data_IF_279573787149
#
_entry.id   IF_279573787149
#
_cell.length_a   1.000
_cell.length_b   1.000
_cell.length_c   1.000
_cell.angle_alpha   90.00
_cell.angle_beta   90.00
_cell.angle_gamma   90.00
#
_symmetry.space_group_name_H-M   'P 1'
#
loop_
_entity.id
_entity.type
_entity.pdbx_description
1 polymer ?
#
# COMPACT_ATOMS: atom_id res chain seq x y z
N UNK A 1 11.74 -17.04 -5.13
CA UNK A 1 10.63 -17.04 -5.48
C UNK A 1 10.77 -18.57 -5.90
N UNK A 2 9.54 -19.04 -5.19
CA UNK A 2 9.33 -20.05 -6.57
C UNK A 2 8.78 -20.26 -7.80
N UNK A 3 10.02 -20.57 -9.17
CA UNK A 3 9.68 -20.31 -10.19
C UNK A 3 8.78 -22.04 -10.23
N UNK A 4 7.63 -21.95 -10.38
CA UNK A 4 6.66 -23.28 -10.48
C UNK A 4 6.15 -23.58 -11.85
N UNK A 5 7.08 -24.20 -12.70
CA UNK A 5 5.76 -24.75 -13.87
C UNK A 5 4.35 -25.21 -13.54
N UNK A 6 3.69 -25.21 -14.68
CA UNK A 6 2.12 -25.84 -14.90
C UNK A 6 2.19 -27.51 -14.04
N UNK A 7 3.41 -27.94 -14.69
CA UNK A 7 3.57 -29.66 -14.11
C UNK A 7 3.97 -29.76 -12.56
N UNK A 8 4.48 -28.76 -11.94
CA UNK A 8 4.83 -28.48 -10.94
C UNK A 8 3.75 -27.89 -10.27
N UNK A 9 2.93 -27.65 -10.45
CA UNK A 9 1.54 -27.06 -9.48
C UNK A 9 0.93 -28.26 -9.38
N UNK A 10 0.58 -29.26 -10.61
CA UNK A 10 -0.26 -30.17 -11.11
C UNK A 10 0.47 -31.27 -9.55
N UNK A 11 1.36 -31.57 -9.76
CA UNK A 11 1.81 -32.27 -8.92
C UNK A 11 2.25 -32.23 -7.64
N UNK A 12 2.35 -30.68 -7.10
CA UNK A 12 2.20 -30.30 -5.72
C UNK A 12 0.83 -30.44 -5.44
N UNK A 13 -0.33 -29.91 -5.94
CA UNK A 13 -1.94 -30.21 -5.43
C UNK A 13 -1.98 -31.69 -5.61
N UNK A 14 -1.76 -32.94 -6.20
CA UNK A 14 -1.33 -34.57 -6.05
C UNK A 14 -0.43 -34.65 -4.66
N UNK A 15 0.14 -34.29 -4.71
CA UNK A 15 1.27 -34.76 -3.75
C UNK A 15 0.79 -34.10 -1.52
N UNK A 16 0.30 -33.26 -2.07
CA UNK A 16 -0.09 -32.26 -0.56
C UNK A 16 -1.80 -32.69 -0.62
N UNK A 17 -2.57 -33.39 -1.21
CA UNK A 17 -4.07 -33.69 -1.06
C UNK A 17 -4.38 -32.35 -0.93
N UNK A 18 -4.56 -31.30 -2.19
CA UNK A 18 -5.06 -30.28 -2.06
C UNK A 18 -6.43 -30.45 -2.50
N UNK A 19 -7.67 -30.00 -2.11
CA UNK A 19 -9.04 -30.01 -2.24
C UNK A 19 -9.60 -29.17 -3.17
N UNK A 20 -9.31 -27.57 -2.53
CA UNK A 20 -9.68 -26.51 -2.78
C UNK A 20 -8.70 -25.56 -3.38
N UNK A 21 -8.44 -24.68 -4.19
CA UNK A 21 -7.51 -23.78 -4.63
C UNK A 21 -8.38 -22.71 -4.95
N UNK A 22 -7.71 -21.50 -3.98
CA UNK A 22 -8.73 -19.82 -3.93
C UNK A 22 -7.68 -19.26 -4.62
N UNK A 23 -8.39 -18.91 -5.80
CA UNK A 23 -7.98 -17.86 -6.82
C UNK A 23 -8.04 -16.10 -6.39
N UNK A 24 -6.93 -15.89 -5.83
CA UNK A 24 -7.38 -14.68 -4.97
C UNK A 24 -6.58 -13.71 -6.11
N UNK A 25 -7.51 -12.26 -5.27
CA UNK A 25 -7.30 -11.11 -6.08
C UNK A 25 -7.63 -9.74 -5.07
N UNK A 26 -7.43 -8.58 -5.39
CA UNK A 26 -7.80 -7.45 -4.55
C UNK A 26 -8.64 -6.28 -5.14
N UNK A 27 -9.40 -6.01 -4.51
CA UNK A 27 -10.44 -5.23 -5.27
C UNK A 27 -9.95 -3.18 -4.90
N UNK A 28 -10.59 -2.07 -5.41
CA UNK A 28 -10.20 -1.30 -5.48
C UNK A 28 -9.23 -0.52 -4.17
N UNK A 29 -10.07 -1.24 -3.16
CA UNK A 29 -10.13 -0.44 -1.99
C UNK A 29 -9.07 -1.47 -0.93
N UNK A 30 -8.41 -2.22 -1.80
CA UNK A 30 -7.94 -3.18 -0.99
C UNK A 30 -8.10 -4.52 -0.13
N UNK A 31 -9.33 -4.83 -0.48
CA UNK A 31 -9.78 -5.96 0.02
C UNK A 31 -9.48 -6.95 -0.40
N UNK A 32 -9.45 -8.20 -0.03
CA UNK A 32 -9.02 -9.50 -0.62
C UNK A 32 -10.60 -10.21 -1.28
N UNK A 33 -10.42 -10.35 -2.39
CA UNK A 33 -11.41 -11.44 -2.95
C UNK A 33 -10.98 -12.26 -3.47
N UNK A 34 -11.66 -13.73 -3.31
CA UNK A 34 -11.64 -14.94 -4.04
C UNK A 34 -12.40 -15.60 -4.25
N UNK A 35 -12.12 -16.38 -5.17
CA UNK A 35 -12.75 -17.63 -6.07
C UNK A 35 -12.76 -18.93 -5.21
N UNK A 36 -13.38 -19.87 -4.99
CA UNK A 36 -12.84 -21.54 -4.86
C UNK A 36 -12.97 -22.08 -6.08
N UNK A 37 -12.47 -23.16 -6.47
CA UNK A 37 -12.26 -24.00 -7.52
C UNK A 37 -11.72 -25.06 -6.81
N UNK A 38 -12.22 -26.51 -6.76
CA UNK A 38 -12.01 -27.73 -6.51
C UNK A 38 -10.65 -27.81 -7.60
N UNK A 39 -9.59 -29.00 -6.75
CA UNK A 39 -8.77 -29.51 -7.56
C UNK A 39 -8.60 -30.08 -9.11
N UNK A 40 -9.98 -30.54 -8.94
CA UNK A 40 -10.69 -31.07 -10.45
C UNK A 40 -10.64 -29.92 -11.54
N UNK A 41 -10.31 -28.81 -11.35
CA UNK A 41 -10.75 -27.82 -11.91
C UNK A 41 -9.40 -26.98 -12.44
N UNK A 42 -8.61 -27.73 -11.68
CA UNK A 42 -6.60 -27.14 -11.82
C UNK A 42 -6.71 -26.91 -13.51
N UNK A 43 -6.68 -28.06 -14.43
CA UNK A 43 -6.31 -27.59 -15.86
C UNK A 43 -7.26 -25.96 -16.14
N UNK A 44 -8.44 -25.48 -15.45
CA UNK A 44 -8.88 -24.77 -16.05
C UNK A 44 -8.14 -23.87 -15.39
N UNK A 45 -8.15 -23.65 -14.40
CA UNK A 45 -7.23 -22.76 -13.75
C UNK A 45 -6.08 -22.32 -14.34
N UNK A 46 -5.10 -23.10 -14.65
CA UNK A 46 -3.27 -22.98 -15.42
C UNK A 46 -3.91 -22.90 -16.60
N UNK A 47 -4.81 -22.66 -17.36
CA UNK A 47 -4.96 -22.18 -18.75
C UNK A 47 -5.68 -20.63 -18.77
N UNK A 48 -5.93 -20.16 -17.66
CA UNK A 48 -6.56 -18.78 -17.21
C UNK A 48 -7.90 -18.97 -17.77
N UNK A 49 -8.70 -19.58 -17.58
CA UNK A 49 -10.57 -19.79 -18.02
C UNK A 49 -10.82 -20.09 -17.06
N UNK A 50 -10.60 -19.15 -15.62
CA UNK A 50 -11.43 -19.24 -14.70
C UNK A 50 -12.37 -17.61 -14.96
N UNK A 51 -13.15 -17.79 -14.84
CA UNK A 51 -14.04 -16.53 -15.25
C UNK A 51 -15.13 -16.48 -14.14
N UNK A 52 -15.32 -14.89 -13.68
CA UNK A 52 -16.13 -14.47 -12.21
C UNK A 52 -16.94 -13.35 -13.04
N UNK A 53 -17.85 -13.02 -12.14
CA UNK A 53 -18.66 -11.31 -12.54
C UNK A 53 -17.97 -10.27 -12.06
N UNK A 54 -17.31 -9.59 -12.54
CA UNK A 54 -16.37 -8.86 -11.78
C UNK A 54 -17.80 -7.33 -11.34
N UNK A 55 -19.12 -7.02 -11.92
CA UNK A 55 -20.02 -6.51 -11.80
C UNK A 55 -20.79 -6.48 -9.74
N UNK A 56 -19.56 -7.77 -9.50
CA UNK A 56 -19.86 -7.74 -7.99
C UNK A 56 -19.26 -7.45 -6.96
N UNK A 57 -18.17 -7.06 -7.83
CA UNK A 57 -16.71 -6.49 -6.81
C UNK A 57 -16.40 -5.07 -7.01
N UNK A 58 -16.58 -4.21 -5.81
CA UNK A 58 -16.70 -2.46 -5.84
C UNK A 58 -15.42 -1.65 -6.95
N UNK A 59 -15.72 -1.01 -7.63
CA UNK A 59 -14.91 -0.59 -8.42
C UNK A 59 -14.37 -0.94 -9.74
N UNK A 60 -14.92 -2.32 -10.08
CA UNK A 60 -14.51 -3.01 -11.06
C UNK A 60 -15.50 -2.58 -12.25
N UNK A 61 -15.93 -3.66 -13.18
CA UNK A 61 -17.11 -3.21 -14.42
C UNK A 61 -18.13 -2.73 -13.86
N UNK A 62 -19.11 -2.00 -15.11
CA UNK A 62 -20.68 -2.32 -15.11
C UNK A 62 -21.22 -3.44 -15.21
N UNK A 63 -22.66 -3.79 -14.83
CA UNK A 63 -23.22 -5.03 -15.43
C UNK A 63 -23.13 -5.34 -16.97
N UNK A 64 -22.74 -4.72 -17.91
CA UNK A 64 -22.35 -5.32 -19.09
C UNK A 64 -21.44 -5.43 -19.81
N UNK A 65 -20.54 -5.38 -18.71
CA UNK A 65 -18.71 -5.97 -18.78
C UNK A 65 -18.58 -6.49 -17.64
N UNK A 66 -19.44 -7.49 -17.02
CA UNK A 66 -19.00 -7.90 -15.91
C UNK A 66 -18.20 -9.54 -16.08
N UNK A 67 -18.48 -9.88 -17.22
CA UNK A 67 -17.67 -10.97 -17.38
C UNK A 67 -15.65 -10.84 -17.39
N UNK A 68 -14.92 -11.54 -15.94
CA UNK A 68 -13.78 -11.23 -15.97
C UNK A 68 -13.04 -12.27 -15.99
N UNK A 69 -11.76 -12.72 -16.08
CA UNK A 69 -11.12 -13.78 -16.21
C UNK A 69 -9.65 -13.32 -14.96
N UNK A 70 -9.96 -14.48 -14.24
CA UNK A 70 -8.37 -14.50 -13.34
C UNK A 70 -7.14 -15.65 -13.97
N UNK A 71 -5.85 -14.59 -13.67
CA UNK A 71 -4.99 -15.44 -14.47
C UNK A 71 -4.27 -15.89 -13.41
N UNK A 72 -3.81 -16.88 -12.82
CA UNK A 72 -3.15 -16.84 -11.73
C UNK A 72 -1.44 -16.96 -12.19
N UNK A 73 -0.75 -16.28 -10.78
CA UNK A 73 0.71 -16.09 -10.76
C UNK A 73 1.05 -17.44 -10.29
N UNK A 74 1.72 -18.19 -10.73
CA UNK A 74 1.94 -19.64 -10.45
C UNK A 74 3.01 -19.34 -9.45
N UNK A 75 4.17 -18.42 -9.54
CA UNK A 75 5.01 -18.12 -8.12
C UNK A 75 4.27 -18.19 -6.95
N UNK A 76 2.82 -17.47 -6.99
CA UNK A 76 2.43 -17.21 -5.08
C UNK A 76 1.58 -18.58 -5.23
N UNK A 77 1.74 -19.87 -5.53
CA UNK A 77 1.24 -20.93 -4.58
C UNK A 77 1.48 -20.88 -3.21
N UNK A 78 0.23 -21.55 -2.13
CA UNK A 78 0.67 -21.66 -1.04
C UNK A 78 -0.57 -22.14 -0.66
N UNK A 79 0.15 -22.88 0.36
CA UNK A 79 -1.03 -24.12 0.49
C UNK A 79 -1.25 -23.40 2.39
N UNK A 80 -2.52 -23.55 2.69
CA UNK A 80 -2.70 -22.37 4.03
C UNK A 80 -2.62 -23.73 5.38
N UNK A 81 -1.54 -23.03 6.24
CA UNK A 81 -0.88 -24.15 6.92
C UNK A 81 -1.63 -24.43 8.17
N UNK A 82 -3.12 -23.37 8.29
CA UNK A 82 -4.06 -23.69 9.18
C UNK A 82 -5.26 -24.53 8.67
N UNK A 83 -5.31 -25.05 7.53
CA UNK A 83 -6.23 -26.22 7.11
C UNK A 83 -6.25 -27.82 7.58
N UNK A 84 -6.90 -28.65 8.05
CA UNK A 84 -7.01 -29.59 8.03
C UNK A 84 -5.75 -29.92 7.51
N UNK A 85 -5.71 -31.61 7.70
CA UNK A 85 -3.93 -32.41 7.19
C UNK A 85 -4.70 -33.24 5.86
N UNK A 86 -6.02 -33.49 5.96
CA UNK A 86 -7.35 -33.76 5.07
C UNK A 86 -7.93 -32.65 4.09
N UNK A 87 -7.74 -32.98 2.60
CA UNK A 87 -8.51 -31.71 1.88
C UNK A 87 -8.05 -30.30 2.28
N UNK A 88 -6.70 -30.05 2.14
CA UNK A 88 -6.24 -29.08 2.09
C UNK A 88 -6.22 -28.41 1.08
N UNK A 89 -6.08 -26.66 1.48
CA UNK A 89 -6.66 -25.83 0.75
C UNK A 89 -5.20 -25.07 0.37
N UNK A 90 -4.78 -24.64 -0.89
CA UNK A 90 -3.94 -23.88 -1.45
C UNK A 90 -5.08 -22.37 -1.99
N UNK A 91 -4.07 -21.63 -2.34
CA UNK A 91 -3.88 -20.31 -2.65
C UNK A 91 -2.97 -19.96 -4.01
N UNK A 92 -3.56 -19.10 -4.78
CA UNK A 92 -2.67 -18.68 -6.27
C UNK A 92 -3.04 -16.99 -5.99
N UNK A 93 -2.21 -15.80 -6.23
CA UNK A 93 -2.63 -14.48 -6.34
C UNK A 93 -2.88 -14.34 -7.99
N UNK A 94 -4.23 -13.72 -8.33
CA UNK A 94 -4.68 -14.06 -9.80
C UNK A 94 -4.18 -12.18 -10.52
N UNK A 95 -3.97 -11.99 -11.54
CA UNK A 95 -4.45 -10.63 -12.12
C UNK A 95 -5.63 -10.90 -12.56
N UNK A 96 -6.32 -9.75 -13.14
CA UNK A 96 -7.68 -9.58 -13.77
C UNK A 96 -7.84 -9.21 -14.91
N UNK A 97 -8.16 -10.22 -16.15
CA UNK A 97 -8.31 -9.81 -17.25
C UNK A 97 -9.53 -9.52 -18.05
N UNK A 98 -10.07 -8.90 -19.01
CA UNK A 98 -11.48 -8.68 -19.89
C UNK A 98 -11.23 -10.09 -20.39
N UNK A 99 -12.52 -10.60 -21.21
CA UNK A 99 -13.07 -11.27 -21.76
C UNK A 99 -11.91 -11.39 -23.38
N UNK A 100 -11.52 -10.12 -24.19
CA UNK A 100 -10.89 -10.10 -25.07
C UNK A 100 -9.32 -10.53 -24.74
N UNK A 101 -8.75 -10.50 -23.47
CA UNK A 101 -7.17 -11.34 -23.19
C UNK A 101 -6.68 -10.33 -23.17
N UNK A 102 -7.11 -8.68 -23.45
CA UNK A 102 -6.27 -7.69 -22.14
C UNK A 102 -6.48 -7.53 -20.55
N UNK A 103 -5.35 -7.04 -19.88
CA UNK A 103 -5.11 -7.13 -18.43
C UNK A 103 -6.51 -5.78 -18.47
N UNK A 104 -7.12 -5.83 -17.19
CA UNK A 104 -8.08 -5.02 -16.55
C UNK A 104 -7.78 -3.89 -15.81
N UNK A 105 -7.88 -3.03 -16.41
CA UNK A 105 -6.98 -1.23 -16.20
C UNK A 105 -7.68 -0.92 -14.46
N UNK A 106 -8.57 -1.70 -14.26
CA UNK A 106 -9.26 -1.49 -12.84
C UNK A 106 -8.67 -2.32 -11.77
N UNK A 107 -7.60 -3.19 -12.32
CA UNK A 107 -6.69 -4.31 -10.87
C UNK A 107 -6.02 -3.56 -10.55
N UNK A 108 -6.06 -3.23 -9.47
CA UNK A 108 -5.17 -2.75 -8.74
C UNK A 108 -3.31 -3.53 -8.70
N UNK A 109 -3.16 -4.65 -8.91
CA UNK A 109 -2.01 -5.54 -8.89
C UNK A 109 -1.55 -5.16 -10.37
N UNK A 110 -2.27 -4.71 -11.49
CA UNK A 110 -1.83 -4.40 -12.94
C UNK A 110 -1.43 -2.97 -12.81
N UNK A 111 -1.67 -2.55 -12.08
CA UNK A 111 -1.34 -0.52 -11.90
C UNK A 111 0.27 -0.91 -11.44
N UNK A 112 0.47 -1.07 -10.45
CA UNK A 112 1.88 -2.03 -9.56
C UNK A 112 3.03 -2.58 -10.85
N UNK A 113 2.17 -3.47 -11.03
CA UNK A 113 3.13 -4.03 -12.21
C UNK A 113 3.42 -2.95 -13.37
N UNK A 114 2.46 -2.25 -14.07
CA UNK A 114 2.96 -0.80 -14.57
C UNK A 114 4.07 0.09 -14.15
N UNK A 115 3.75 -0.21 -12.87
CA UNK A 115 5.04 1.06 -12.36
C UNK A 115 6.28 0.59 -12.17
N UNK A 116 6.43 -0.85 -11.68
CA UNK A 116 7.42 -1.90 -11.56
C UNK A 116 8.11 -1.97 -12.88
N UNK A 117 7.19 -2.00 -14.16
CA UNK A 117 7.85 -2.09 -15.20
C UNK A 117 8.52 -1.22 -16.01
N UNK A 118 7.48 0.36 -15.59
CA UNK A 118 8.55 1.62 -15.59
C UNK A 118 10.18 1.82 -14.91
N UNK A 119 10.25 1.17 -13.82
CA UNK A 119 11.57 1.20 -12.88
C UNK A 119 12.45 0.47 -13.79
N UNK A 120 12.04 -1.01 -14.54
CA UNK A 120 12.89 -2.31 -14.81
C UNK A 120 13.27 -1.29 -16.26
N UNK A 121 12.45 -0.71 -16.75
CA UNK A 121 12.84 -0.03 -17.81
C UNK A 121 14.24 1.21 -17.94
N UNK A 122 13.91 1.75 -16.61
CA UNK A 122 14.71 2.83 -16.21
C UNK A 122 16.55 1.93 -15.75
N UNK A 123 16.79 0.48 -15.43
CA UNK A 123 17.45 -0.24 -15.05
C UNK A 123 17.36 -0.49 -13.57
N UNK A 124 16.37 -0.24 -12.75
CA UNK A 124 16.23 -0.44 -11.31
C UNK A 124 15.70 -1.70 -10.87
N UNK A 125 16.06 -2.20 -9.87
CA UNK A 125 14.63 -2.86 -8.91
C UNK A 125 14.81 -2.57 -7.42
N UNK A 126 13.53 -3.16 -6.47
CA UNK A 126 12.88 -2.68 -5.94
C UNK A 126 13.02 -3.33 -4.39
N UNK A 127 13.17 -2.49 -3.08
CA UNK A 127 13.05 -3.37 -2.04
C UNK A 127 12.36 -2.46 -1.31
N UNK A 128 11.47 -3.18 -0.47
CA UNK A 128 10.86 -2.12 1.40
C UNK A 128 10.33 -3.28 2.52
N UNK A 129 10.80 -2.59 3.32
CA UNK A 129 10.39 -3.39 4.67
C UNK A 129 10.62 -2.44 6.29
N UNK A 130 9.30 -3.07 7.26
CA UNK A 130 9.82 -2.38 8.74
C UNK A 130 8.26 -2.12 9.66
N UNK A 131 8.89 -1.52 11.37
CA UNK A 131 8.36 -1.91 12.54
C UNK A 131 7.52 -0.61 13.05
N UNK A 132 6.51 -0.44 14.29
CA UNK A 132 5.71 0.26 15.23
C UNK A 132 5.22 -0.21 16.58
N UNK A 133 4.81 0.51 17.43
CA UNK A 133 4.29 0.66 18.79
C UNK A 133 3.36 0.77 19.79
N UNK A 134 2.36 0.44 20.28
CA UNK A 134 1.57 1.05 21.25
C UNK A 134 0.12 -0.17 21.92
N UNK A 135 0.07 0.08 22.90
CA UNK A 135 -0.47 -1.56 24.04
C UNK A 135 -1.67 -1.92 22.92
N UNK A 136 -1.47 -3.32 22.63
CA UNK A 136 -2.24 -4.40 22.37
C UNK A 136 -1.91 -4.10 20.79
N UNK A 137 -0.99 -3.36 20.71
CA UNK A 137 -0.71 -3.22 19.06
C UNK A 137 0.68 -4.17 18.69
N UNK A 138 0.52 -4.97 18.06
CA UNK A 138 1.82 -5.58 16.70
C UNK A 138 2.07 -5.58 16.20
N UNK A 139 3.59 -5.10 15.72
CA UNK A 139 4.49 -5.34 14.83
C UNK A 139 4.87 -6.14 13.97
N UNK A 140 4.97 -6.55 12.86
CA UNK A 140 5.49 -7.58 12.14
C UNK A 140 6.42 -7.00 10.96
N UNK A 141 7.51 -6.83 10.85
CA UNK A 141 8.59 -6.81 9.78
C UNK A 141 8.12 -7.72 8.60
N UNK A 142 8.14 -7.30 7.31
CA UNK A 142 8.69 -8.17 6.43
C UNK A 142 10.01 -8.05 6.27
N UNK A 143 10.81 -9.25 5.87
CA UNK A 143 12.27 -9.01 4.97
C UNK A 143 11.56 -8.32 3.62
N UNK A 144 12.66 -7.57 3.25
CA UNK A 144 12.66 -6.61 2.01
C UNK A 144 12.40 -7.53 0.90
N UNK A 145 11.63 -7.28 -0.53
CA UNK A 145 11.38 -8.16 -1.33
C UNK A 145 10.65 -7.13 -2.34
N UNK A 146 10.40 -7.70 -3.65
CA UNK A 146 10.27 -6.97 -4.76
C UNK A 146 8.81 -6.28 -4.32
N UNK A 147 8.64 -4.80 -4.78
CA UNK A 147 7.85 -4.25 -4.67
C UNK A 147 6.41 -5.05 -4.82
N UNK A 148 5.98 -5.86 -5.90
CA UNK A 148 5.24 -6.56 -6.56
C UNK A 148 4.68 -7.48 -5.40
N UNK A 149 5.90 -8.18 -4.90
CA UNK A 149 5.87 -9.28 -3.94
C UNK A 149 5.41 -9.41 -2.70
N UNK A 150 6.16 -7.77 -2.04
CA UNK A 150 5.44 -7.07 -1.21
C UNK A 150 4.22 -6.77 -1.00
N UNK A 151 3.64 -6.36 -2.02
CA UNK A 151 2.14 -5.90 -1.92
C UNK A 151 1.20 -7.59 -1.52
N UNK A 152 1.76 -8.11 -2.61
CA UNK A 152 0.81 -10.07 -2.28
C UNK A 152 1.28 -10.51 -1.22
N UNK A 153 2.32 -10.19 -0.49
CA UNK A 153 2.47 -10.51 1.29
C UNK A 153 2.08 -9.87 2.39
N UNK A 154 1.51 -8.27 2.24
CA UNK A 154 1.07 -7.45 2.62
C UNK A 154 -0.61 -8.32 2.72
N UNK A 155 -0.95 -8.46 1.15
CA UNK A 155 -2.55 -9.17 1.43
C UNK A 155 -2.78 -10.68 2.25
N UNK A 156 -1.54 -10.93 2.25
CA UNK A 156 -1.45 -12.60 2.73
C UNK A 156 -1.36 -12.18 4.21
N UNK A 157 -0.81 -11.46 4.30
CA UNK A 157 -0.50 -11.28 6.05
C UNK A 157 -1.98 -11.25 6.83
N UNK A 158 -2.29 -9.57 6.07
CA UNK A 158 -3.53 -8.90 6.85
C UNK A 158 -4.69 -10.31 6.72
N UNK A 159 -4.82 -11.00 5.79
CA UNK A 159 -5.46 -12.28 6.22
C UNK A 159 -4.82 -13.36 7.23
N UNK A 160 -3.92 -13.94 7.09
CA UNK A 160 -3.67 -14.74 7.51
C UNK A 160 -3.69 -14.66 9.41
N UNK A 161 -3.17 -13.06 10.15
CA UNK A 161 -3.78 -12.31 11.01
C UNK A 161 -4.95 -12.30 11.38
N UNK A 162 -5.55 -12.02 10.75
CA UNK A 162 -7.11 -12.16 11.30
C UNK A 162 -7.67 -13.45 11.48
N UNK A 163 -7.27 -14.22 10.71
CA UNK A 163 -7.66 -16.11 10.51
C UNK A 163 -7.07 -16.53 11.81
N UNK A 164 -5.72 -16.23 12.58
CA UNK A 164 -5.28 -16.58 13.17
C UNK A 164 -5.84 -16.04 14.49
N UNK A 165 -5.89 -15.37 14.92
CA UNK A 165 -6.20 -14.29 15.78
C UNK A 165 -8.04 -14.92 15.92
N UNK A 166 -9.09 -15.00 15.32
CA UNK A 166 -10.15 -15.37 15.05
C UNK A 166 -10.13 -16.90 15.77
N UNK A 167 -9.43 -17.73 15.39
CA UNK A 167 -8.93 -19.05 15.76
C UNK A 167 -8.74 -18.84 17.70
N UNK A 168 -7.83 -17.91 18.13
CA UNK A 168 -7.79 -17.68 19.39
C UNK A 168 -8.85 -16.72 20.32
N UNK A 169 -9.98 -16.71 19.53
CA UNK A 169 -11.05 -15.75 20.30
C UNK A 169 -10.77 -14.41 20.34
N UNK A 170 -9.99 -13.55 19.73
CA UNK A 170 -9.56 -12.35 19.47
C UNK A 170 -9.47 -11.75 17.75
N UNK A 171 -9.80 -10.76 17.52
CA UNK A 171 -10.21 -9.62 16.71
C UNK A 171 -8.89 -8.94 16.52
N UNK A 172 -8.13 -9.29 15.24
CA UNK A 172 -7.26 -8.65 14.87
C UNK A 172 -8.08 -7.25 13.77
N UNK A 173 -7.24 -6.25 13.94
CA UNK A 173 -8.18 -5.06 13.50
C UNK A 173 -6.44 -3.96 12.39
N UNK A 174 -6.98 -3.53 11.02
CA UNK A 174 -5.99 -2.77 10.68
C UNK A 174 -6.08 -1.33 10.37
N UNK A 175 -7.70 -0.96 11.66
CA UNK A 175 -7.94 0.56 11.10
C UNK A 175 -6.61 1.13 12.18
N UNK A 176 -6.59 2.31 10.75
CA UNK A 176 -5.61 3.10 11.53
C UNK A 176 -5.21 3.94 12.78
N UNK A 177 -6.63 4.24 13.64
CA UNK A 177 -6.64 4.59 15.13
C UNK A 177 -7.96 3.94 15.38
N UNK A 178 -7.67 2.83 15.75
CA UNK A 178 -9.16 2.08 17.01
C UNK A 178 -9.20 2.97 17.98
N UNK A 179 -8.44 3.27 18.48
CA UNK A 179 -8.80 4.19 19.76
C UNK A 179 -8.05 5.51 19.80
N UNK A 180 -9.64 6.35 20.81
CA UNK A 180 -8.91 7.69 21.07
C UNK A 180 -7.73 7.96 21.91
N UNK A 181 -7.00 8.79 22.36
CA UNK A 181 -5.57 8.59 22.98
C UNK A 181 -4.35 8.13 23.03
N UNK A 182 -4.78 7.10 21.87
CA UNK A 182 -3.56 6.37 21.74
C UNK A 182 -2.85 6.41 20.43
N UNK A 183 -1.42 5.99 20.37
CA UNK A 183 -1.18 6.05 18.78
C UNK A 183 -1.89 4.87 17.80
N UNK A 184 -1.76 5.20 16.96
CA UNK A 184 -2.31 4.34 15.78
C UNK A 184 -1.55 3.44 15.20
N UNK A 185 -2.15 3.02 14.13
CA UNK A 185 -1.48 1.92 13.11
C UNK A 185 -0.90 2.53 11.85
N UNK A 186 0.54 2.38 11.50
CA UNK A 186 0.65 2.75 10.41
C UNK A 186 1.32 1.68 9.81
N UNK A 187 1.74 2.54 8.24
CA UNK A 187 2.15 1.05 7.86
C UNK A 187 3.38 2.32 6.75
N UNK A 188 4.34 2.24 7.42
CA UNK A 188 5.85 2.11 6.96
C UNK A 188 6.01 1.97 5.82
N UNK A 189 6.67 2.53 4.93
CA UNK A 189 7.14 1.88 3.14
C UNK A 189 8.60 2.40 3.48
N UNK A 190 9.76 1.52 3.65
CA UNK A 190 10.93 1.26 3.65
C UNK A 190 11.28 1.16 2.17
N UNK A 191 11.91 2.03 1.19
CA UNK A 191 12.30 1.72 0.19
C UNK A 191 13.57 2.24 -0.49
N UNK A 192 14.35 1.63 -1.25
CA UNK A 192 15.37 1.58 -2.41
C UNK A 192 15.20 0.83 -3.33
N UNK A 193 16.10 1.26 -4.70
CA UNK A 193 16.55 1.11 -6.34
C UNK A 193 17.79 0.49 -6.08
N UNK A 194 17.70 -0.79 -7.04
CA UNK A 194 18.91 -1.39 -6.97
C UNK A 194 19.12 -1.31 -8.54
N UNK A 195 20.25 -1.29 -8.83
CA UNK A 195 20.81 -1.37 -10.46
C UNK A 195 21.93 -2.04 -10.48
N UNK A 196 22.19 -3.28 -11.87
CA UNK A 196 23.32 -3.66 -11.51
C UNK A 196 23.91 -4.61 -10.26
N UNK A 197 22.21 -5.14 -9.70
CA UNK A 197 22.83 -5.55 -8.07
C UNK A 197 23.50 -4.80 -6.77
N UNK A 198 23.61 -3.70 -7.58
CA UNK A 198 23.67 -2.23 -6.80
C UNK A 198 22.74 -0.91 -5.88
N UNK A 199 22.52 -0.72 -4.72
CA UNK A 199 21.89 0.26 -4.15
C UNK A 199 22.25 1.19 -4.77
N UNK A 200 21.41 1.90 -5.29
CA UNK A 200 21.52 3.06 -5.54
C UNK A 200 21.34 4.12 -4.85
N UNK A 201 20.78 4.41 -3.76
CA UNK A 201 20.65 5.40 -2.83
C UNK A 201 22.08 5.46 -1.98
N UNK A 202 22.63 5.18 -2.14
CA UNK A 202 24.10 5.01 -1.12
C UNK A 202 24.63 5.62 -1.84
N UNK A 203 25.84 7.12 -1.35
CA UNK A 203 26.90 7.58 -1.71
C UNK A 203 27.85 7.73 0.01
N UNK A 204 28.72 7.23 -0.05
CA UNK A 204 29.83 7.33 0.47
C UNK A 204 29.80 8.67 1.21
N UNK A 205 30.34 9.52 -0.20
CA UNK A 205 31.01 10.54 -0.23
C UNK A 205 30.15 11.90 0.08
N UNK A 206 28.77 11.94 0.28
CA UNK A 206 27.51 12.72 0.84
C UNK A 206 28.00 12.47 2.10
N UNK A 207 27.47 13.97 3.04
CA UNK A 207 27.37 13.60 4.13
C UNK A 207 26.16 13.18 5.00
N UNK A 208 25.13 12.75 4.08
CA UNK A 208 24.00 12.33 4.91
C UNK A 208 24.18 10.35 4.44
N UNK A 209 25.10 10.38 3.45
CA UNK A 209 25.22 8.89 2.85
C UNK A 209 24.41 8.81 1.51
N UNK A 210 23.57 9.54 0.72
CA UNK A 210 22.78 9.95 0.07
C UNK A 210 22.79 9.90 -0.90
N UNK A 211 22.50 9.42 -2.23
CA UNK A 211 23.44 9.76 -3.39
C UNK A 211 22.34 10.82 -4.36
N UNK A 212 22.35 11.13 -5.33
CA UNK A 212 21.41 12.54 -6.17
C UNK A 212 20.45 11.69 -6.23
N UNK A 213 20.59 10.37 -6.84
CA UNK A 213 18.95 9.73 -7.04
C UNK A 213 18.02 9.20 -6.12
N UNK A 214 18.78 9.17 -4.72
CA UNK A 214 17.89 9.32 -3.92
C UNK A 214 17.21 10.72 -3.14
N UNK A 215 18.09 11.81 -3.16
CA UNK A 215 17.71 13.50 -3.14
C UNK A 215 16.36 13.08 -4.01
N UNK A 216 16.23 13.05 -5.21
CA UNK A 216 15.88 13.29 -6.50
C UNK A 216 13.87 12.70 -6.02
N UNK A 217 14.40 10.96 -5.77
CA UNK A 217 13.70 9.76 -5.44
C UNK A 217 12.76 11.20 -4.12
N UNK A 218 13.40 11.62 -2.92
CA UNK A 218 12.33 12.09 -2.07
C UNK A 218 12.28 13.28 -2.58
N UNK A 219 12.84 14.09 -3.03
CA UNK A 219 11.66 15.78 -4.11
C UNK A 219 10.35 14.73 -4.70
N UNK A 220 10.77 13.64 -5.58
CA UNK A 220 9.54 13.30 -6.47
C UNK A 220 8.37 12.89 -4.99
N UNK A 221 8.72 12.04 -4.26
CA UNK A 221 7.55 11.95 -3.32
C UNK A 221 7.41 12.74 -2.65
N UNK A 222 7.70 13.81 -2.14
CA UNK A 222 7.55 14.81 -1.59
C UNK A 222 6.54 16.27 -2.46
N UNK A 223 6.97 16.22 -3.70
CA UNK A 223 5.88 16.72 -4.39
C UNK A 223 4.71 16.24 -4.79
N UNK A 224 4.47 15.12 -4.73
CA UNK A 224 2.96 14.60 -5.06
C UNK A 224 2.32 13.99 -3.49
N UNK A 225 2.66 14.16 -2.37
CA UNK A 225 2.38 13.88 -0.81
C UNK A 225 1.08 14.04 -0.96
N UNK A 226 0.77 15.23 -1.43
CA UNK A 226 -0.57 15.34 -0.70
C UNK A 226 -1.65 14.93 -1.73
N UNK A 227 -1.26 14.87 -2.97
CA UNK A 227 -2.39 14.06 -3.92
C UNK A 227 -2.10 12.54 -3.57
N UNK A 228 -1.17 12.04 -3.04
CA UNK A 228 -1.15 10.69 -2.83
C UNK A 228 -1.92 9.99 -1.34
N UNK A 229 -2.26 11.38 -0.72
CA UNK A 229 -2.53 10.72 0.62
C UNK A 229 -4.18 10.37 0.63
N UNK A 230 -4.82 10.67 -0.54
CA UNK A 230 -6.32 9.88 -0.65
C UNK A 230 -5.58 8.42 -0.37
N UNK A 231 -4.83 7.96 -1.33
CA UNK A 231 -4.07 6.22 -1.61
C UNK A 231 -3.77 5.98 -0.07
N UNK A 232 -2.73 6.64 -0.10
CA UNK A 232 -2.05 5.99 1.23
C UNK A 232 -2.67 6.17 2.77
N UNK A 233 -3.67 7.09 3.09
CA UNK A 233 -4.55 7.44 4.06
C UNK A 233 -5.98 7.33 3.44
N UNK A 234 -6.06 6.01 3.21
CA UNK A 234 -7.75 6.11 2.38
C UNK A 234 -9.02 6.05 2.94
N UNK A 235 -8.65 6.49 4.28
CA UNK A 235 -10.13 6.44 4.94
C UNK A 235 -10.49 8.10 5.71
N UNK A 236 -11.88 7.98 6.79
CA UNK A 236 -12.04 9.44 7.08
C UNK A 236 -11.53 9.41 8.47
N UNK A 237 -10.72 7.65 9.26
CA UNK A 237 -10.68 7.43 10.40
C UNK A 237 -8.33 7.17 10.26
N UNK A 238 -8.27 7.58 9.00
CA UNK A 238 -7.05 7.67 8.75
C UNK A 238 -6.16 9.15 9.18
N UNK A 239 -7.22 10.05 9.39
CA UNK A 239 -7.07 11.37 9.46
C UNK A 239 -7.28 11.61 11.01
N UNK A 240 -7.74 10.57 11.72
CA UNK A 240 -7.59 10.57 13.27
C UNK A 240 -6.29 10.22 13.42
N UNK A 241 -5.79 9.14 12.75
CA UNK A 241 -4.31 9.05 13.13
C UNK A 241 -3.19 10.18 12.85
N UNK A 242 -3.33 10.56 11.78
CA UNK A 242 -2.47 11.98 11.33
C UNK A 242 -2.77 13.25 11.90
N UNK A 243 -2.54 13.58 13.15
CA UNK A 243 -2.79 14.63 14.21
C UNK A 243 -1.54 14.23 15.03
N UNK A 244 -1.03 15.97 15.03
CA UNK A 244 -0.05 16.09 16.12
C UNK A 244 -0.17 15.25 17.32
N UNK A 245 1.22 14.59 17.95
CA UNK A 245 1.38 14.61 19.34
C UNK A 245 0.88 12.83 19.66
N UNK A 246 0.70 11.76 18.52
CA UNK A 246 0.63 10.70 18.31
C UNK A 246 1.52 9.93 17.51
N UNK A 247 3.19 10.48 17.24
CA UNK A 247 4.29 9.87 16.69
C UNK A 247 3.65 10.02 14.84
N UNK A 248 2.55 10.24 14.16
CA UNK A 248 2.32 10.31 13.26
C UNK A 248 2.80 11.72 12.26
N UNK A 249 3.51 11.61 11.43
CA UNK A 249 3.80 12.28 10.49
C UNK A 249 2.68 13.37 9.77
N UNK A 250 2.90 14.64 10.35
CA UNK A 250 1.68 15.59 9.85
C UNK A 250 2.48 16.99 8.62
N UNK A 251 3.79 16.66 9.23
CA UNK A 251 4.31 17.49 8.29
C UNK A 251 5.31 17.22 7.47
N UNK A 252 5.13 17.98 5.84
CA UNK A 252 5.65 17.31 4.84
C UNK A 252 6.84 18.15 5.02
N UNK A 253 8.34 17.10 5.29
CA UNK A 253 9.78 17.39 5.60
C UNK A 253 10.31 15.95 5.96
N UNK A 254 11.67 16.22 5.65
CA UNK A 254 12.63 14.73 6.20
C UNK A 254 13.50 14.85 6.84
N UNK A 255 13.98 13.72 7.27
CA UNK A 255 15.64 13.70 7.94
C UNK A 255 16.21 12.82 7.79
N UNK A 256 17.51 12.95 8.43
CA UNK A 256 18.22 11.22 8.53
C UNK A 256 18.28 11.47 10.13
N UNK A 257 18.15 12.08 11.00
CA UNK A 257 18.52 11.70 12.46
C UNK A 257 16.65 11.89 13.47
N UNK A 258 15.73 12.54 12.81
CA UNK A 258 14.41 12.68 13.59
C UNK A 258 13.38 11.63 13.26
N UNK A 259 12.61 11.04 14.28
CA UNK A 259 11.57 10.12 13.29
C UNK A 259 9.77 10.99 13.73
N UNK A 260 9.87 12.65 13.95
CA UNK A 260 9.00 13.22 13.58
C UNK A 260 8.71 13.82 11.85
N UNK A 261 9.46 13.35 11.10
CA UNK A 261 9.24 13.96 9.53
C UNK A 261 8.81 12.88 9.00
N UNK A 262 7.86 13.36 7.75
CA UNK A 262 6.90 12.77 6.77
C UNK A 262 7.90 11.37 6.17
N UNK A 263 9.47 11.42 5.80
CA UNK A 263 10.54 10.77 5.80
C UNK A 263 11.61 10.85 6.36
N UNK A 264 12.04 9.64 6.79
CA UNK A 264 13.13 9.64 7.69
C UNK A 264 14.08 8.71 6.78
N UNK A 265 15.24 9.02 6.82
CA UNK A 265 16.57 8.07 6.28
C UNK A 265 17.22 7.49 7.75
N UNK A 266 16.44 6.14 7.60
CA UNK A 266 17.00 5.49 9.03
C UNK A 266 18.32 4.93 8.68
N UNK A 267 19.34 5.14 9.87
CA UNK A 267 20.46 4.58 9.98
C UNK A 267 20.94 3.15 9.36
N UNK A 268 22.14 3.41 9.00
CA UNK A 268 22.18 1.52 8.37
C UNK A 268 24.19 1.53 8.94
N UNK A 269 24.63 0.53 9.67
CA UNK A 269 26.12 0.24 10.33
C UNK A 269 27.32 0.48 9.56
N UNK A 270 26.89 -0.07 7.88
CA UNK A 270 27.80 -0.47 6.97
C UNK A 270 27.60 0.26 5.55
N UNK A 271 26.39 0.89 5.86
CA UNK A 271 25.80 1.78 4.42
C UNK A 271 25.24 1.22 3.55
N UNK A 272 25.08 -0.46 3.58
CA UNK A 272 24.67 -1.49 3.12
C UNK A 272 22.92 -1.48 2.92
N UNK A 273 22.15 -1.26 2.63
CA UNK A 273 21.23 -1.12 2.98
C UNK A 273 20.31 0.34 3.00
N UNK A 274 21.25 1.85 2.97
CA UNK A 274 20.31 2.99 2.58
C UNK A 274 19.32 2.76 1.96
N UNK A 275 18.23 3.39 2.60
CA UNK A 275 16.74 3.62 2.35
C UNK A 275 16.09 4.36 2.84
N UNK A 276 14.84 4.97 2.15
CA UNK A 276 13.73 5.68 2.60
C UNK A 276 12.71 5.79 3.06
N UNK A 277 12.34 5.82 4.48
CA UNK A 277 11.25 5.66 5.16
C UNK A 277 9.86 6.67 4.83
N UNK A 278 9.02 6.00 4.16
CA UNK A 278 7.54 6.87 4.14
C UNK A 278 6.62 6.23 5.07
N UNK A 279 6.60 7.72 6.22
CA UNK A 279 6.05 7.18 7.52
C UNK A 279 4.50 7.75 7.42
N UNK A 280 4.14 8.54 6.29
CA UNK A 280 2.33 8.93 6.43
C UNK A 280 1.46 7.17 5.89
N UNK A 281 1.88 6.63 5.40
CA UNK A 281 1.16 5.89 4.59
C UNK A 281 0.70 4.72 6.00
N UNK A 282 -0.85 4.10 6.02
CA UNK A 282 -1.48 3.19 6.95
C UNK A 282 -2.04 1.92 6.64
N UNK A 283 -2.41 0.95 7.32
CA UNK A 283 -2.07 -0.41 7.17
C UNK A 283 -3.58 -0.73 6.60
N UNK A 284 -4.48 0.33 6.46
CA UNK A 284 -6.33 0.32 5.49
C UNK A 284 -5.72 0.51 4.06
N UNK A 285 -4.10 1.32 3.93
CA UNK A 285 -4.05 1.43 2.48
C UNK A 285 -4.19 0.39 1.73
N UNK A 286 -4.55 0.62 0.00
CA UNK A 286 -4.28 -0.45 -0.67
C UNK A 286 -3.28 -0.74 -1.58
N UNK A 287 -2.16 -1.99 -0.75
CA UNK A 287 -0.85 -1.89 -0.85
C UNK A 287 -0.61 -1.95 -2.07
N UNK A 288 -0.83 -2.47 -3.06
CA UNK A 288 -0.79 -2.32 -4.77
C UNK A 288 -1.22 -0.98 -5.13
N UNK A 289 -1.96 -0.30 -5.20
CA UNK A 289 -1.97 1.53 -5.35
C UNK A 289 -0.96 2.05 -4.53
N UNK A 290 -0.81 1.77 -3.50
CA UNK A 290 0.46 2.56 -2.63
C UNK A 290 1.63 2.44 -2.93
N UNK A 291 1.89 1.08 -2.99
CA UNK A 291 3.63 0.98 -3.55
C UNK A 291 3.88 1.90 -5.49
N UNK A 292 2.76 1.70 -5.99
CA UNK A 292 2.50 2.23 -7.26
C UNK A 292 2.78 3.68 -7.58
N UNK A 293 1.96 4.63 -6.52
CA UNK A 293 2.05 5.82 -6.29
C UNK A 293 3.32 6.32 -6.01
N UNK A 294 3.82 5.69 -4.64
CA UNK A 294 4.63 5.94 -4.23
C UNK A 294 6.11 5.98 -5.43
N UNK A 295 6.24 4.91 -5.84
CA UNK A 295 7.38 4.19 -6.65
C UNK A 295 6.96 4.93 -8.39
N UNK A 296 5.85 5.36 -8.36
CA UNK A 296 6.23 6.50 -10.05
C UNK A 296 6.53 7.69 -9.25
N UNK A 297 5.73 8.28 -7.94
CA UNK A 297 5.85 9.63 -8.02
C UNK A 297 7.99 9.55 -7.58
N UNK A 298 8.76 8.79 -6.76
CA UNK A 298 10.01 8.60 -6.63
C UNK A 298 11.01 8.94 -7.64
N UNK A 299 10.03 7.68 -9.36
CA UNK A 299 10.87 7.97 -10.51
C UNK A 299 10.65 9.10 -11.50
N UNK A 300 9.46 10.21 -11.16
CA UNK A 300 9.52 11.54 -11.97
C UNK A 300 10.38 12.05 -10.76
N UNK A 301 11.16 11.65 -10.00
CA UNK A 301 11.66 13.00 -9.23
C UNK A 301 13.59 12.74 -9.71
N UNK A 302 13.45 11.38 -10.02
CA UNK A 302 14.34 11.01 -10.93
C UNK A 302 14.59 11.68 -12.22
N UNK A 303 13.71 10.97 -13.18
CA UNK A 303 13.75 11.81 -14.26
C UNK A 303 13.88 13.20 -14.52
N UNK A 304 12.75 14.00 -13.35
CA UNK A 304 12.75 15.56 -13.98
C UNK A 304 13.97 16.31 -13.12
N UNK A 305 14.97 15.24 -12.43
CA UNK A 305 15.91 15.80 -11.23
C UNK A 305 15.30 16.74 -9.95
N UNK A 306 14.56 16.65 -9.33
CA UNK A 306 13.53 17.15 -7.99
C UNK A 306 13.95 17.30 -6.99
N UNK A 307 14.83 17.84 -6.63
CA UNK A 307 15.42 18.11 -5.04
C UNK A 307 14.61 18.61 -4.18
N UNK A 308 14.51 17.83 -3.25
CA UNK A 308 13.68 18.23 -2.09
C UNK A 308 14.63 19.46 -1.28
N UNK A 309 13.23 20.40 -0.34
CA UNK A 309 14.25 20.99 0.50
C UNK A 309 15.21 20.72 1.64
N UNK A 310 15.60 21.28 2.39
CA UNK A 310 16.88 21.31 2.97
C UNK A 310 16.15 19.86 4.40
N UNK A 311 16.65 19.22 4.73
CA UNK A 311 16.43 18.55 5.80
C UNK A 311 15.85 19.12 7.02
N UNK A 312 14.99 18.91 7.91
CA UNK A 312 14.62 19.67 9.32
C UNK A 312 15.31 18.08 10.29
N UNK A 313 16.11 18.50 10.79
CA UNK A 313 16.51 17.67 12.17
C UNK A 313 16.51 18.16 13.28
N UNK A 314 15.26 19.31 13.22
CA UNK A 314 14.76 19.76 14.82
C UNK A 314 13.09 19.13 14.88
N UNK A 315 13.12 19.34 16.17
CA UNK A 315 11.63 18.63 16.42
C UNK A 315 10.62 19.79 15.87
N UNK A 316 9.58 19.12 14.66
CA UNK A 316 9.05 20.06 13.96
C UNK A 316 7.79 20.31 15.03
N UNK A 317 7.16 19.34 15.73
CA UNK A 317 6.35 19.48 16.43
C UNK A 317 6.41 20.60 17.73
N UNK A 318 7.52 20.99 18.17
CA UNK A 318 7.62 22.12 19.06
C UNK A 318 8.05 23.52 18.20
N UNK A 319 8.39 23.49 16.84
CA UNK A 319 7.95 24.75 16.19
C UNK A 319 6.71 25.43 15.92
N UNK A 320 6.86 26.66 16.42
CA UNK A 320 5.98 27.29 15.98
C UNK A 320 4.83 27.24 14.91
N UNK A 321 3.79 27.29 14.41
CA UNK A 321 3.14 27.97 12.95
C UNK A 321 4.23 29.16 11.99
N UNK A 322 4.50 30.03 12.71
CA UNK A 322 5.20 31.41 11.96
C UNK A 322 6.98 30.41 11.65
N UNK A 323 7.41 30.08 12.38
CA UNK A 323 8.48 29.02 11.85
C UNK A 323 8.41 28.10 11.48
N UNK A 324 7.56 27.04 11.05
CA UNK A 324 6.96 26.90 10.22
C UNK A 324 7.14 26.97 8.68
N UNK A 325 6.18 28.40 8.52
CA UNK A 325 6.32 28.93 7.37
C UNK A 325 7.36 29.58 6.87
N UNK A 326 8.32 29.99 7.91
CA UNK A 326 9.99 30.92 7.75
C UNK A 326 10.94 29.26 6.81
N UNK A 327 10.22 28.34 7.71
CA UNK A 327 10.98 26.88 6.76
C UNK A 327 10.32 25.98 5.65
N UNK A 328 9.01 26.73 5.04
CA UNK A 328 8.46 26.31 4.02
C UNK A 328 8.00 24.67 4.15
N UNK A 329 7.21 24.55 5.89
CA UNK A 329 7.29 23.14 5.94
C UNK A 329 5.60 23.27 6.20
N UNK A 330 5.27 22.68 4.70
CA UNK A 330 3.80 22.65 4.22
C UNK A 330 2.97 20.95 5.24
N UNK A 331 1.82 20.67 5.11
CA UNK A 331 1.21 20.08 6.45
C UNK A 331 0.52 18.92 5.25
N UNK A 332 0.34 17.71 5.57
CA UNK A 332 -0.38 16.67 5.20
C UNK A 332 -1.75 17.23 5.06
N UNK A 333 -2.97 16.87 4.51
CA UNK A 333 -4.22 17.36 4.46
C UNK A 333 -4.55 16.31 5.75
N UNK A 334 -5.39 17.88 5.92
CA UNK A 334 -5.87 16.88 7.64
C UNK A 334 -7.63 16.42 7.69
N UNK A 335 -8.17 16.17 6.69
CA UNK A 335 -9.29 15.51 6.42
C UNK A 335 -9.11 14.36 4.94
N UNK A 336 -10.03 13.76 5.12
CA UNK A 336 -10.34 12.52 3.65
C UNK A 336 -10.66 13.49 2.93
N UNK A 337 -11.50 14.54 2.40
CA UNK A 337 -12.20 15.29 1.93
C UNK A 337 -11.28 15.94 0.84
N UNK A 338 -9.62 16.43 1.90
CA UNK A 338 -8.81 17.68 1.55
C UNK A 338 -8.18 16.69 0.46
N UNK A 339 -7.96 15.87 1.00
CA UNK A 339 -6.87 14.69 0.78
C UNK A 339 -7.26 14.67 -0.92
N UNK A 340 -8.87 14.10 -1.24
CA UNK A 340 -8.86 13.63 -2.60
C UNK A 340 -9.30 15.30 -3.62
N UNK A 341 -9.09 16.10 -2.97
CA UNK A 341 -8.97 17.55 -3.90
C UNK A 341 -7.56 18.02 -4.06
N UNK A 342 -6.47 17.24 -3.52
CA UNK A 342 -5.49 17.65 -3.29
C UNK A 342 -5.02 16.16 -4.92
N UNK A 343 -5.64 15.04 -4.63
CA UNK A 343 -5.24 14.05 -5.57
C UNK A 343 -6.32 14.15 -7.19
N UNK A 344 -7.47 15.55 -6.78
CA UNK A 344 -8.30 15.99 -8.42
C UNK A 344 -7.22 17.07 -9.06
N UNK A 345 -6.06 17.26 -7.99
CA UNK A 345 -5.87 18.64 -8.40
C UNK A 345 -3.98 17.66 -8.91
N UNK A 346 -3.91 16.40 -8.47
CA UNK A 346 -2.27 15.94 -9.06
C UNK A 346 -2.61 14.64 -10.01
N UNK A 347 -2.76 15.71 -11.40
CA UNK A 347 -2.78 14.90 -12.53
C UNK A 347 -1.83 14.17 -12.94
N UNK A 348 -0.41 14.09 -12.21
CA UNK A 348 0.16 13.07 -12.61
C UNK A 348 0.16 11.64 -11.61
N UNK A 349 -0.28 11.81 -9.88
CA UNK A 349 -1.20 10.44 -9.43
C UNK A 349 -2.16 10.39 -10.41
N UNK A 350 -3.16 10.98 -10.92
CA UNK A 350 -4.27 10.67 -11.36
C UNK A 350 -3.84 9.31 -12.58
N UNK A 351 -2.66 9.91 -13.52
CA UNK A 351 -2.36 9.10 -14.63
C UNK A 351 -1.83 7.91 -14.53
N UNK A 352 -0.87 7.56 -12.54
CA UNK A 352 -0.24 6.34 -12.80
C UNK A 352 -1.54 5.85 -12.34
N UNK A 353 -2.64 5.87 -11.66
CA UNK A 353 -3.60 5.41 -11.20
C UNK A 353 -4.27 4.74 -12.50
N UNK A 354 -4.52 5.50 -13.57
CA UNK A 354 -5.53 5.14 -15.04
C UNK A 354 -7.00 6.37 -14.45
N UNK A 355 -7.64 6.57 -15.47
CA UNK A 355 -8.69 7.24 -15.72
C UNK A 355 -9.91 6.27 -14.53
N UNK A 356 -9.56 5.16 -14.82
CA UNK A 356 -11.13 4.13 -14.38
C UNK A 356 -10.56 3.85 -13.18
N UNK A 357 -9.20 3.59 -12.44
CA UNK A 357 -9.25 3.68 -11.25
C UNK A 357 -8.89 5.45 -10.30
N UNK A 358 -8.70 6.33 -11.18
CA UNK A 358 -8.67 7.89 -10.31
C UNK A 358 -10.10 7.90 -10.23
N UNK A 359 -11.31 7.98 -11.21
CA UNK A 359 -12.30 7.99 -11.42
C UNK A 359 -13.40 7.90 -10.13
N UNK A 360 -12.96 6.32 -10.24
CA UNK A 360 -14.11 5.56 -9.27
C UNK A 360 -13.53 5.69 -7.67
N UNK A 361 -12.28 5.83 -7.81
CA UNK A 361 -11.78 6.03 -6.29
C UNK A 361 -12.08 7.52 -5.57
N UNK A 362 -12.20 8.46 -6.44
CA UNK A 362 -12.92 9.92 -5.80
C UNK A 362 -13.83 9.45 -5.98
N UNK A 363 -14.70 9.16 -6.60
CA UNK A 363 -16.21 9.16 -6.40
C UNK A 363 -16.46 8.52 -4.85
N UNK A 364 -16.08 7.33 -4.98
CA UNK A 364 -16.35 6.66 -3.58
C UNK A 364 -15.58 7.21 -2.10
N UNK A 365 -14.64 8.03 -2.52
CA UNK A 365 -13.93 8.89 -1.27
C UNK A 365 -15.36 9.94 -1.07
N UNK A 366 -15.50 10.85 -2.05
CA UNK A 366 -16.39 11.54 -1.49
C UNK A 366 -17.69 11.37 -0.92
N UNK A 367 -18.27 10.31 -1.47
CA UNK A 367 -19.36 9.93 -1.28
C UNK A 367 -19.09 9.26 0.32
N UNK A 368 -18.32 8.53 0.80
CA UNK A 368 -17.34 8.06 2.39
C UNK A 368 -17.28 9.31 3.37
N UNK A 369 -17.08 10.81 2.60
CA UNK A 369 -16.67 11.85 3.12
C UNK A 369 -18.02 12.36 3.79
N UNK A 370 -18.96 12.26 2.49
CA UNK A 370 -20.53 12.81 2.89
C UNK A 370 -21.16 12.02 3.52
N UNK A 371 -21.21 10.65 3.78
CA UNK A 371 -21.82 9.77 4.72
C UNK A 371 -21.41 10.26 5.84
N UNK A 372 -20.26 10.27 6.12
CA UNK A 372 -19.45 10.58 7.58
C UNK A 372 -19.92 11.69 8.23
N UNK A 373 -19.78 12.87 7.49
CA UNK A 373 -19.90 14.27 7.75
C UNK A 373 -21.39 14.54 8.14
N UNK A 374 -22.30 13.48 7.64
CA UNK A 374 -23.72 13.70 8.16
C UNK A 374 -23.84 13.05 9.44
N UNK A 375 -22.85 12.44 10.17
CA UNK A 375 -22.99 11.41 11.18
C UNK A 375 -22.93 12.16 12.63
N UNK A 376 -23.85 12.14 13.64
CA UNK A 376 -23.69 12.90 14.57
C UNK A 376 -23.14 11.55 15.53
N UNK A 377 -22.12 12.18 15.96
CA UNK A 377 -21.22 11.54 16.99
C UNK A 377 -21.33 11.45 18.45
N UNK A 378 -21.39 10.42 19.45
CA UNK A 378 -21.77 10.64 20.97
C UNK A 378 -21.02 12.10 21.38
N UNK A 379 -19.78 12.23 20.75
CA UNK A 379 -18.86 13.73 21.35
C UNK A 379 -19.51 14.44 21.27
N UNK A 380 -20.06 14.83 20.17
CA UNK A 380 -21.29 16.14 20.18
C UNK A 380 -22.45 16.08 20.68
N UNK A 381 -23.21 14.80 20.90
CA UNK A 381 -24.28 15.04 21.75
C UNK A 381 -23.73 15.06 23.37
N UNK A 382 -22.69 14.75 23.93
CA UNK A 382 -22.12 15.03 25.10
C UNK A 382 -22.09 16.33 25.15
N UNK A 383 -20.81 16.78 24.46
CA UNK A 383 -20.42 17.96 24.34
C UNK A 383 -21.55 19.17 24.41
N UNK A 384 -22.68 19.12 22.83
CA UNK A 384 -23.49 20.26 22.38
C UNK A 384 -25.24 19.97 23.11
N UNK A 385 -25.51 18.83 23.52
CA UNK A 385 -26.87 18.85 23.16
C UNK A 385 -27.51 19.52 24.61
N UNK A 386 -26.95 19.40 25.73
CA UNK A 386 -27.21 20.28 27.03
C UNK A 386 -26.60 21.91 26.94
N UNK A 387 -25.97 22.37 26.29
CA UNK A 387 -25.52 23.47 26.24
C UNK A 387 -25.87 24.14 25.24
N UNK A 388 -26.98 23.41 24.36
CA UNK A 388 -27.58 24.41 23.49
C UNK A 388 -29.02 23.66 23.16
#
# INVERSE_FOLDING_TARGET
MNNYTKEDIIRLVEEEDVEFIRLQFTDLFGNLKNIAVTASQLDRVLNNKCMFDGSAIDGFARIEESDMYLYPDLSTLEIFPWRPQQGKVARMICDVYRPNGQPFEGDPRYVLKRAVQQAEDMGFVIEASHHEMAPAQHEIDFKYDEALHTADNIMTFKMAVRTIARRHGLHATFMPKPKFGVNGSGMHINMSLQKDGKNIFQDASDPNGLSKEAYYFIGGIMKHIKGMAAITNPLVNSYKRLVPGFEAPVYIAWSTTNRSPLIRIPATADGEGTRIELRSPDSAANPYLTLAVCLSAGLQGIREKILPPESINANIFALTAKERKELNIDQLPGTLLEAVEELEKDTFIQDVLGDHIAGKYIDAKRKEWHEYRSQVSEWEIQEYLYKY
#
